data_IF_864322473349
#
_entry.id   IF_864322473349
#
_cell.length_a   1.000
_cell.length_b   1.000
_cell.length_c   1.000
_cell.angle_alpha   90.00
_cell.angle_beta   90.00
_cell.angle_gamma   90.00
#
_symmetry.space_group_name_H-M   'P 1'
#
loop_
_entity.id
_entity.type
_entity.pdbx_description
1 polymer ?
#
# COMPACT_ATOMS: atom_id res chain seq x y z
N UNK A 1 6.92 -9.17 -5.03
CA UNK A 1 4.88 -9.03 -5.11
C UNK A 1 4.42 -9.97 -5.48
N UNK A 2 5.22 -11.35 -6.42
CA UNK A 2 3.94 -12.18 -6.90
C UNK A 2 2.88 -12.63 -5.90
N UNK A 3 2.92 -13.07 -4.99
CA UNK A 3 1.95 -13.81 -3.92
C UNK A 3 1.14 -13.16 -3.81
N UNK A 4 1.31 -11.64 -3.24
CA UNK A 4 0.63 -10.49 -2.99
C UNK A 4 -0.49 -10.47 -3.74
N UNK A 5 -0.31 -10.38 -5.43
CA UNK A 5 -1.17 -10.65 -6.33
C UNK A 5 -2.67 -11.39 -6.27
N UNK A 6 -2.57 -12.59 -5.64
CA UNK A 6 -3.50 -13.32 -5.47
C UNK A 6 -4.32 -13.03 -4.40
N UNK A 7 -4.08 -12.05 -3.34
CA UNK A 7 -4.54 -11.90 -2.18
C UNK A 7 -5.43 -10.41 -2.59
N UNK A 8 -5.34 -10.00 -3.24
CA UNK A 8 -5.83 -8.62 -3.57
C UNK A 8 -6.95 -8.32 -4.52
N UNK A 9 -7.84 -7.27 -4.33
CA UNK A 9 -8.95 -7.25 -5.40
C UNK A 9 -8.21 -6.60 -6.69
N UNK A 10 -8.10 -6.70 -7.58
CA UNK A 10 -7.87 -6.27 -9.09
C UNK A 10 -6.14 -6.12 -9.20
N UNK A 11 -5.61 -6.80 -8.77
CA UNK A 11 -3.97 -6.64 -8.28
C UNK A 11 -3.47 -6.35 -9.94
N UNK A 12 -2.70 -4.95 -10.08
CA UNK A 12 -2.14 -5.00 -11.24
C UNK A 12 -0.52 -5.09 -10.98
N UNK A 13 -0.04 -6.11 -11.35
CA UNK A 13 1.61 -5.44 -11.28
C UNK A 13 2.62 -4.97 -12.16
N UNK A 14 2.98 -3.83 -12.26
CA UNK A 14 3.72 -2.95 -13.51
C UNK A 14 5.26 -3.39 -12.81
N UNK A 15 5.95 -3.19 -13.88
CA UNK A 15 7.40 -3.55 -13.88
C UNK A 15 7.93 -1.79 -14.06
N UNK A 16 6.91 -1.64 -14.78
CA UNK A 16 7.27 0.44 -15.15
C UNK A 16 5.62 0.62 -15.75
N UNK A 17 5.69 1.89 -15.32
CA UNK A 17 4.72 2.81 -15.42
C UNK A 17 5.11 4.20 -15.81
N UNK A 18 4.45 4.63 -17.19
CA UNK A 18 4.56 6.47 -16.93
C UNK A 18 3.69 6.96 -16.25
N UNK A 19 3.85 8.13 -15.62
CA UNK A 19 3.26 9.10 -14.53
C UNK A 19 1.58 9.09 -15.83
N UNK A 20 1.54 9.47 -16.83
CA UNK A 20 0.41 9.31 -17.55
C UNK A 20 -0.49 7.83 -17.42
N UNK A 21 0.18 6.64 -17.63
CA UNK A 21 -0.50 5.69 -17.69
C UNK A 21 -1.18 5.32 -16.31
N UNK A 22 -0.58 5.84 -15.18
CA UNK A 22 -1.04 5.61 -13.89
C UNK A 22 -2.09 5.90 -13.41
N UNK A 23 -2.37 8.05 -13.71
CA UNK A 23 -3.46 8.24 -13.42
C UNK A 23 -4.46 7.59 -14.21
N UNK A 24 -4.16 7.69 -15.46
CA UNK A 24 -5.76 6.87 -16.07
C UNK A 24 -6.39 5.88 -16.21
N UNK A 25 -4.78 4.79 -15.81
CA UNK A 25 -5.20 3.38 -15.41
C UNK A 25 -6.39 3.31 -13.76
N UNK A 26 -5.62 4.40 -12.96
CA UNK A 26 -5.87 4.16 -12.12
C UNK A 26 -7.29 4.59 -11.63
N UNK A 27 -7.93 5.84 -12.64
CA UNK A 27 -9.28 6.42 -13.10
C UNK A 27 -10.32 5.00 -13.73
N UNK A 28 -9.61 4.66 -14.59
CA UNK A 28 -10.80 3.21 -15.27
C UNK A 28 -10.75 2.30 -14.64
N UNK A 29 -9.67 1.39 -14.01
CA UNK A 29 -9.92 0.02 -13.18
C UNK A 29 -10.09 0.34 -12.02
N UNK A 30 -9.48 1.30 -11.01
CA UNK A 30 -9.22 1.28 -9.41
C UNK A 30 -8.90 -0.15 -9.28
N UNK A 31 -7.84 -0.28 -9.68
CA UNK A 31 -6.57 -1.13 -9.76
C UNK A 31 -6.01 -1.38 -7.62
N UNK A 32 -5.85 -2.26 -7.54
CA UNK A 32 -4.45 -2.42 -6.54
C UNK A 32 -3.72 -2.10 -7.18
N UNK A 33 -2.84 -1.40 -7.04
CA UNK A 33 -1.54 -1.25 -7.75
C UNK A 33 -0.14 -1.94 -7.07
N UNK A 34 0.58 -2.78 -7.84
CA UNK A 34 2.12 -3.68 -7.14
C UNK A 34 2.74 -3.58 -7.80
N UNK A 35 4.19 -2.57 -7.41
CA UNK A 35 4.98 -1.80 -8.09
C UNK A 35 6.39 -2.15 -7.30
N UNK A 36 7.06 -3.07 -8.30
CA UNK A 36 8.31 -3.77 -7.80
C UNK A 36 9.68 -3.14 -8.57
N UNK A 37 10.41 -3.16 -7.57
CA UNK A 37 11.92 -2.37 -8.05
C UNK A 37 11.85 -0.80 -7.94
N UNK A 38 10.74 -0.29 -7.50
CA UNK A 38 10.20 1.13 -7.75
C UNK A 38 11.31 1.99 -7.51
N UNK A 39 12.55 1.24 -6.46
CA UNK A 39 13.96 2.91 -6.81
C UNK A 39 14.86 2.66 -8.01
N UNK A 40 14.56 1.63 -8.61
CA UNK A 40 15.20 1.96 -10.60
C UNK A 40 14.23 2.09 -11.62
N UNK A 41 12.72 2.94 -11.11
CA UNK A 41 12.22 3.68 -12.78
C UNK A 41 12.89 5.20 -12.33
N UNK A 42 12.98 5.42 -13.65
CA UNK A 42 13.35 6.79 -14.21
C UNK A 42 12.82 8.04 -13.72
N UNK A 43 11.69 7.61 -14.03
CA UNK A 43 10.71 8.82 -12.72
C UNK A 43 10.15 8.56 -11.43
N UNK A 44 11.15 8.34 -10.75
CA UNK A 44 10.53 8.17 -9.40
C UNK A 44 10.26 9.30 -8.58
N UNK A 45 10.52 10.24 -8.95
CA UNK A 45 9.82 11.90 -8.21
C UNK A 45 8.95 12.27 -9.06
N UNK A 46 8.78 12.11 -10.08
CA UNK A 46 7.27 12.23 -10.88
C UNK A 46 6.12 11.07 -9.99
N UNK A 47 6.38 10.05 -10.30
CA UNK A 47 5.68 8.88 -9.66
C UNK A 47 5.38 9.32 -8.09
N UNK A 48 6.58 9.78 -7.07
CA UNK A 48 6.31 9.87 -5.82
C UNK A 48 5.13 10.81 -5.50
N UNK A 49 4.99 11.81 -6.45
CA UNK A 49 3.80 12.99 -6.38
C UNK A 49 2.71 12.54 -6.45
N UNK A 50 2.41 11.60 -7.35
CA UNK A 50 0.81 10.97 -7.93
C UNK A 50 0.66 9.87 -6.46
N UNK A 51 1.73 9.14 -6.28
CA UNK A 51 1.67 7.90 -5.07
C UNK A 51 1.00 8.42 -3.76
N UNK A 52 1.72 9.49 -3.55
CA UNK A 52 1.44 10.54 -2.47
C UNK A 52 0.02 11.11 -2.39
N UNK A 53 -0.40 11.80 -3.49
CA UNK A 53 -1.59 12.26 -3.24
C UNK A 53 -2.41 10.92 -3.83
N UNK A 54 -2.08 9.98 -3.85
CA UNK A 54 -3.06 8.67 -3.66
C UNK A 54 -3.16 8.29 -2.74
N UNK A 55 -3.24 9.15 -1.55
CA UNK A 55 -2.82 8.60 0.04
C UNK A 55 -4.36 8.82 0.54
N UNK A 56 -5.15 10.03 0.04
CA UNK A 56 -6.70 10.23 0.31
C UNK A 56 -7.27 10.39 -0.91
N UNK A 57 -9.05 10.16 -0.32
CA UNK A 57 -10.24 9.54 -1.73
C UNK A 57 -9.85 10.97 -2.79
N UNK A 58 -9.83 12.29 -2.24
CA UNK A 58 -10.21 13.15 -3.19
C UNK A 58 -8.78 13.52 -4.11
N UNK A 59 -7.62 12.64 -3.28
CA UNK A 59 -6.36 12.48 -4.90
C UNK A 59 -6.41 12.57 -5.87
N UNK A 60 -5.78 13.42 -6.73
CA UNK A 60 -5.98 13.85 -8.18
C UNK A 60 -4.82 14.30 -8.90
N UNK A 61 -4.68 13.75 -10.01
CA UNK A 61 -3.87 14.19 -11.28
C UNK A 61 -4.90 15.53 -12.44
N UNK A 62 -4.99 16.67 -12.24
CA UNK A 62 -5.30 17.41 -13.62
C UNK A 62 -4.77 17.29 -14.74
N UNK A 63 -5.40 17.08 -15.85
CA UNK A 63 -4.34 17.13 -17.16
C UNK A 63 -5.32 18.16 -18.33
N UNK A 64 -4.87 18.41 -18.76
CA UNK A 64 -5.77 19.01 -20.12
C UNK A 64 -6.00 17.87 -21.34
N UNK A 65 -7.41 17.36 -21.37
CA UNK A 65 -7.62 16.53 -22.62
C UNK A 65 -8.40 17.45 -23.77
N UNK A 66 -8.24 16.82 -24.84
CA UNK A 66 -9.26 16.74 -25.68
C UNK A 66 -10.33 16.78 -25.79
N UNK A 67 -11.77 18.27 -26.59
CA UNK A 67 -12.42 18.21 -26.59
C UNK A 67 -12.74 18.83 -27.59
N UNK A 68 -13.08 18.03 -29.05
CA UNK A 68 -13.06 18.86 -30.07
C UNK A 68 -11.70 19.51 -31.17
N UNK A 69 -11.71 21.09 -31.23
CA UNK A 69 -10.82 21.91 -31.47
C UNK A 69 -10.55 22.20 -30.22
N UNK A 70 -10.79 22.44 -28.83
CA UNK A 70 -10.25 23.00 -27.47
C UNK A 70 -9.91 22.07 -26.35
N UNK A 71 -9.27 22.18 -25.44
CA UNK A 71 -8.62 21.64 -24.19
C UNK A 71 -9.36 21.60 -23.00
N UNK A 72 -10.07 20.74 -22.55
CA UNK A 72 -10.45 20.89 -21.10
C UNK A 72 -9.85 20.27 -19.90
N UNK A 73 -9.59 21.19 -18.94
CA UNK A 73 -9.08 20.17 -17.63
C UNK A 73 -9.97 18.66 -17.46
N UNK A 74 -9.50 17.80 -17.08
CA UNK A 74 -10.20 16.82 -16.47
C UNK A 74 -9.08 16.25 -15.37
N UNK A 75 -10.07 16.01 -14.35
CA UNK A 75 -9.39 15.09 -12.84
C UNK A 75 -9.97 13.72 -13.25
N UNK A 76 -8.52 13.16 -12.74
CA UNK A 76 -8.22 11.63 -12.71
C UNK A 76 -7.84 11.52 -11.31
N UNK A 77 -8.67 10.56 -11.10
CA UNK A 77 -8.18 10.03 -9.33
C UNK A 77 -6.72 9.12 -9.51
N UNK A 78 -6.27 9.31 -8.28
CA UNK A 78 -5.01 8.68 -8.07
C UNK A 78 -4.93 7.97 -6.69
N UNK A 79 -6.19 7.82 -6.15
CA UNK A 79 -6.69 6.99 -5.20
C UNK A 79 -6.76 5.68 -5.79
N UNK A 80 -6.18 4.76 -5.03
CA UNK A 80 -6.00 3.25 -4.82
C UNK A 80 -5.21 2.40 -3.95
N UNK A 81 -5.33 1.65 -3.40
CA UNK A 81 -4.59 0.68 -2.75
C UNK A 81 -3.02 0.48 -3.38
N UNK A 82 -2.25 0.55 -2.63
CA UNK A 82 -1.01 0.41 -3.29
C UNK A 82 0.39 -0.35 -3.06
N UNK A 83 0.76 -1.12 -2.88
CA UNK A 83 2.14 -1.84 -2.55
C UNK A 83 3.16 -1.47 -3.28
N UNK A 84 4.20 -1.01 -2.68
CA UNK A 84 5.28 -0.80 -3.34
C UNK A 84 6.49 -1.50 -2.54
N UNK A 85 7.55 -1.73 -3.42
CA UNK A 85 8.26 -3.10 -3.19
C UNK A 85 9.74 -2.23 -3.83
N UNK A 86 10.83 -1.82 -2.66
CA UNK A 86 12.26 -1.35 -2.89
C UNK A 86 13.47 -1.38 -2.17
N UNK A 87 14.09 -0.91 -2.89
CA UNK A 87 15.64 -0.84 -2.13
C UNK A 87 16.14 -0.10 -1.19
N UNK A 88 16.75 0.10 -0.31
CA UNK A 88 16.90 1.36 0.37
C UNK A 88 15.67 2.19 0.84
N UNK A 89 15.98 3.54 1.48
CA UNK A 89 15.48 4.12 2.22
C UNK A 89 14.23 4.88 1.20
N UNK A 90 12.89 4.86 1.49
CA UNK A 90 11.78 5.83 0.93
C UNK A 90 12.33 7.58 0.87
N UNK A 91 11.36 8.16 0.25
CA UNK A 91 11.34 9.43 1.01
C UNK A 91 10.22 9.52 1.88
N UNK A 92 10.50 10.30 3.00
CA UNK A 92 10.20 10.72 4.27
C UNK A 92 8.50 10.69 3.45
N UNK A 93 8.21 11.75 2.72
CA UNK A 93 6.81 11.99 2.42
C UNK A 93 5.97 10.39 1.71
N UNK A 94 7.27 9.67 1.28
CA UNK A 94 6.26 8.50 1.14
C UNK A 94 6.11 7.26 2.31
N UNK A 95 7.04 7.65 3.48
CA UNK A 95 6.92 6.93 4.63
C UNK A 95 5.73 7.10 5.45
N UNK A 96 6.12 8.58 5.88
CA UNK A 96 4.48 8.99 6.15
C UNK A 96 3.30 8.30 6.05
N UNK A 97 2.93 8.18 4.73
CA UNK A 97 1.44 7.48 4.05
C UNK A 97 1.71 6.10 3.74
N UNK A 98 2.84 5.77 4.87
CA UNK A 98 2.49 4.21 4.10
C UNK A 98 3.04 3.30 5.56
N UNK A 99 2.51 2.36 5.70
CA UNK A 99 3.42 0.99 6.45
C UNK A 99 4.05 0.30 5.92
N UNK A 100 5.08 0.60 6.96
CA UNK A 100 6.71 0.15 5.69
C UNK A 100 7.09 -1.46 6.86
N UNK A 101 7.00 -2.12 5.72
CA UNK A 101 7.53 -3.70 6.21
C UNK A 101 8.94 -3.86 5.75
N UNK A 102 9.75 -3.93 6.44
CA UNK A 102 11.48 -3.75 6.47
C UNK A 102 11.76 -5.51 6.06
N UNK A 103 11.63 -6.14 4.82
CA UNK A 103 11.76 -7.23 4.59
C UNK A 103 13.84 -7.68 4.84
N UNK A 104 13.94 -9.02 5.16
CA UNK A 104 15.14 -9.47 5.36
C UNK A 104 15.55 -10.62 4.58
N UNK A 105 17.01 -10.01 4.32
CA UNK A 105 17.51 -11.65 3.20
C UNK A 105 17.50 -12.85 3.64
N UNK A 106 16.61 -13.33 3.40
CA UNK A 106 16.72 -15.05 3.69
C UNK A 106 18.34 -14.97 3.88
N UNK A 107 18.59 -16.16 5.23
CA UNK A 107 19.60 -16.77 5.78
C UNK A 107 19.74 -18.02 4.80
N UNK A 108 21.04 -18.65 4.86
CA UNK A 108 20.97 -19.99 3.90
C UNK A 108 20.46 -20.94 4.73
N UNK A 109 20.29 -20.80 6.03
CA UNK A 109 19.62 -21.87 7.22
C UNK A 109 18.29 -21.49 7.24
N UNK A 110 17.51 -20.61 6.38
CA UNK A 110 16.31 -20.20 6.85
C UNK A 110 15.36 -21.34 5.60
N UNK A 111 14.49 -22.51 6.24
CA UNK A 111 13.53 -23.16 5.54
C UNK A 111 12.27 -22.15 5.29
N UNK A 112 12.87 -21.65 4.21
CA UNK A 112 10.97 -21.12 3.36
C UNK A 112 10.65 -22.36 2.56
N UNK A 113 9.15 -22.56 2.54
CA UNK A 113 8.41 -22.88 1.87
C UNK A 113 8.51 -22.39 0.21
N UNK A 114 8.51 -23.26 -0.79
CA UNK A 114 8.88 -22.51 -2.19
C UNK A 114 7.34 -22.63 -2.69
N UNK A 115 6.50 -21.10 -3.21
CA UNK A 115 5.77 -21.40 -3.42
C UNK A 115 5.68 -22.20 -5.10
N UNK A 116 4.82 -22.77 -5.42
CA UNK A 116 4.73 -24.01 -5.92
C UNK A 116 2.77 -23.74 -7.10
N UNK A 117 2.57 -24.34 -8.03
CA UNK A 117 1.30 -24.01 -8.30
C UNK A 117 0.29 -24.85 -7.67
N UNK A 118 0.28 -25.93 -7.18
CA UNK A 118 -0.80 -26.45 -5.85
C UNK A 118 -0.88 -24.82 -5.14
N UNK A 119 -0.49 -24.61 -4.66
CA UNK A 119 -0.58 -22.74 -3.64
C UNK A 119 -1.37 -22.15 -4.52
N UNK A 120 -1.59 -22.02 -5.44
CA UNK A 120 -2.55 -20.96 -6.36
C UNK A 120 -3.36 -21.60 -6.28
N UNK A 121 -3.95 -22.87 -6.53
CA UNK A 121 -5.19 -23.43 -6.36
C UNK A 121 -5.97 -22.67 -4.74
N UNK A 122 -5.09 -22.94 -3.62
CA UNK A 122 -5.88 -22.41 -2.51
C UNK A 122 -5.99 -21.02 -2.18
N UNK A 123 -5.17 -20.48 -2.80
CA UNK A 123 -5.24 -18.82 -3.25
C UNK A 123 -6.44 -18.53 -4.09
N UNK A 124 -7.06 -19.35 -4.89
CA UNK A 124 -8.05 -19.07 -6.03
C UNK A 124 -9.54 -18.63 -4.40
N UNK A 125 -9.60 -20.14 -3.79
CA UNK A 125 -10.05 -20.14 -2.17
C UNK A 125 -10.08 -19.26 -1.65
N UNK A 126 -9.23 -18.87 -1.06
CA UNK A 126 -9.28 -18.10 -0.35
C UNK A 126 -9.61 -16.20 -0.78
N UNK A 127 -9.44 -15.96 -2.19
CA UNK A 127 -9.72 -14.77 -2.76
C UNK A 127 -11.31 -14.72 -2.56
N UNK A 128 -11.92 -15.90 -3.21
CA UNK A 128 -13.57 -16.29 -3.00
C UNK A 128 -13.67 -16.16 -2.06
N UNK A 129 -13.36 -16.51 -0.93
CA UNK A 129 -14.08 -16.24 0.68
C UNK A 129 -13.65 -14.84 0.77
N UNK A 130 -12.60 -14.27 0.47
CA UNK A 130 -12.71 -12.62 1.08
C UNK A 130 -13.14 -12.03 0.32
N UNK A 131 -13.53 -12.12 -0.78
CA UNK A 131 -14.33 -11.30 -1.91
C UNK A 131 -15.59 -11.91 -1.57
N UNK A 132 -16.52 -12.74 -0.99
CA UNK A 132 -17.69 -12.69 -0.55
C UNK A 132 -17.72 -12.37 1.09
N UNK A 133 -16.74 -12.29 1.47
CA UNK A 133 -16.68 -11.83 3.11
C UNK A 133 -17.07 -9.92 3.20
N UNK A 134 -16.18 -9.31 2.06
CA UNK A 134 -16.16 -8.14 1.70
C UNK A 134 -18.10 -8.07 1.56
N UNK A 135 -18.60 -8.94 0.53
CA UNK A 135 -20.02 -8.38 -0.17
C UNK A 135 -21.00 -8.85 0.93
N UNK A 136 -20.45 -9.21 2.39
CA UNK A 136 -21.47 -9.83 3.18
C UNK A 136 -21.20 -8.68 4.40
N UNK A 137 -20.06 -7.64 4.33
CA UNK A 137 -20.14 -6.87 5.23
C UNK A 137 -20.95 -5.86 5.24
N UNK A 138 -21.17 -5.33 6.46
CA UNK A 138 -22.59 -4.49 6.88
C UNK A 138 -22.19 -3.12 6.55
N UNK A 139 -23.02 -2.08 5.93
CA UNK A 139 -22.23 -0.93 5.45
C UNK A 139 -22.06 0.36 7.07
N UNK A 140 -22.28 -0.36 8.04
CA UNK A 140 -22.37 0.54 9.41
C UNK A 140 -21.24 -1.00 9.60
N UNK A 141 -19.93 -0.36 9.63
CA UNK A 141 -18.48 -0.78 10.35
C UNK A 141 -18.79 -0.02 11.93
N UNK A 142 -17.90 -0.91 12.79
CA UNK A 142 -17.19 -0.94 14.03
C UNK A 142 -16.79 0.29 14.50
N UNK A 143 -16.99 1.45 15.42
CA UNK A 143 -16.59 2.50 15.78
C UNK A 143 -14.64 1.96 16.74
N UNK A 144 -13.90 2.22 15.76
CA UNK A 144 -12.39 1.83 16.41
C UNK A 144 -11.77 2.82 16.37
N UNK A 145 -11.05 3.44 17.70
CA UNK A 145 -10.42 3.80 17.52
C UNK A 145 -9.12 3.67 17.22
N UNK A 146 -8.44 5.58 16.54
CA UNK A 146 -7.08 5.34 15.89
C UNK A 146 -6.34 4.98 16.77
N UNK A 147 -4.61 4.68 16.02
CA UNK A 147 -4.11 4.32 16.70
C UNK A 147 -3.68 5.45 17.51
N UNK A 148 -3.05 5.19 18.80
CA UNK A 148 -2.29 5.83 19.56
C UNK A 148 -0.78 6.72 19.27
N UNK A 149 -0.75 7.13 18.34
CA UNK A 149 0.11 8.17 18.20
C UNK A 149 0.59 9.79 17.71
N UNK A 150 1.62 10.35 17.71
CA UNK A 150 1.87 11.78 17.22
C UNK A 150 1.78 11.92 16.11
N UNK A 151 1.80 10.63 14.91
CA UNK A 151 1.27 11.28 13.50
C UNK A 151 0.18 10.39 13.08
N UNK A 152 -0.62 11.91 13.08
CA UNK A 152 -1.85 11.69 12.32
C UNK A 152 -1.94 10.88 10.76
N UNK A 153 -1.00 11.02 9.99
CA UNK A 153 -1.09 9.88 8.74
C UNK A 153 -0.82 8.69 9.07
N UNK A 154 0.12 8.21 10.54
CA UNK A 154 0.11 6.86 10.66
C UNK A 154 -1.08 6.26 11.11
N UNK A 155 -1.99 6.73 12.20
CA UNK A 155 -3.08 7.00 12.45
C UNK A 155 -3.98 6.64 11.53
N UNK A 156 -4.04 7.03 10.57
CA UNK A 156 -4.83 6.74 9.28
C UNK A 156 -4.55 5.81 8.41
N UNK A 157 -2.81 5.39 8.51
CA UNK A 157 -3.07 4.16 7.87
C UNK A 157 -3.04 3.10 8.54
N UNK A 158 -3.34 3.00 9.56
CA UNK A 158 -3.59 1.90 10.59
C UNK A 158 -4.99 1.60 10.69
N UNK A 159 -5.86 2.82 10.63
CA UNK A 159 -7.47 2.58 10.92
C UNK A 159 -8.11 1.72 10.53
N UNK A 160 -7.50 1.26 8.68
CA UNK A 160 -8.21 0.46 8.04
C UNK A 160 -8.01 -0.97 8.72
N UNK A 161 -6.60 -1.25 8.68
CA UNK A 161 -6.54 -2.80 9.22
C UNK A 161 -6.97 -3.16 10.84
N UNK A 162 -7.01 -2.13 11.31
CA UNK A 162 -7.35 -2.27 12.93
C UNK A 162 -9.55 -2.21 12.74
N UNK A 163 -9.44 -1.58 11.98
CA UNK A 163 -10.77 -1.96 11.47
C UNK A 163 -11.04 -3.20 11.19
N UNK A 164 -10.49 -3.75 10.23
CA UNK A 164 -10.47 -5.16 9.82
C UNK A 164 -10.39 -6.15 10.71
N UNK A 165 -9.26 -5.89 11.75
CA UNK A 165 -9.36 -6.62 13.01
C UNK A 165 -10.13 -6.48 13.75
N UNK A 166 -11.12 -5.85 14.02
CA UNK A 166 -12.09 -5.31 15.10
C UNK A 166 -13.14 -6.35 14.12
N UNK A 167 -13.25 -6.05 13.23
CA UNK A 167 -14.56 -7.13 12.78
C UNK A 167 -14.44 -8.50 12.35
N UNK A 168 -12.94 -8.98 12.54
CA UNK A 168 -12.43 -10.53 12.65
C UNK A 168 -12.47 -10.99 14.06
N UNK A 169 -12.65 -10.05 14.90
CA UNK A 169 -12.50 -10.36 16.40
C UNK A 169 -11.72 -11.30 16.89
N UNK A 170 -12.31 -11.86 17.73
CA UNK A 170 -11.07 -12.77 18.67
C UNK A 170 -9.75 -12.44 19.16
N UNK A 171 -8.62 -12.83 18.37
CA UNK A 171 -7.47 -12.34 18.96
C UNK A 171 -6.87 -11.45 17.85
N UNK A 172 -7.48 -11.19 16.47
CA UNK A 172 -6.97 -10.42 16.25
C UNK A 172 -6.79 -8.60 16.08
N UNK A 173 -7.96 -8.52 16.72
CA UNK A 173 -7.74 -6.82 17.39
C UNK A 173 -6.37 -6.31 18.14
N UNK A 174 -6.33 -7.52 19.61
CA UNK A 174 -4.67 -7.00 20.01
C UNK A 174 -3.56 -7.58 18.85
N UNK A 175 -3.67 -8.90 18.28
CA UNK A 175 -2.69 -8.55 17.39
C UNK A 175 -2.14 -7.46 16.28
N UNK A 176 -3.23 -7.03 15.94
CA UNK A 176 -3.22 -6.20 14.69
C UNK A 176 -2.49 -4.64 15.20
N UNK A 177 -2.97 -4.94 16.57
CA UNK A 177 -2.53 -3.37 17.60
C UNK A 177 -0.95 -3.71 17.83
N UNK A 178 -0.64 -4.75 18.37
CA UNK A 178 0.66 -4.89 18.78
C UNK A 178 1.49 -4.77 17.52
N UNK A 179 0.94 -5.48 16.30
CA UNK A 179 1.53 -5.15 15.01
C UNK A 179 2.37 -3.68 14.74
N UNK A 180 0.93 -3.09 14.64
CA UNK A 180 0.97 -1.37 14.63
C UNK A 180 2.30 -1.03 15.20
N UNK A 181 1.64 -0.96 16.70
CA UNK A 181 3.25 -0.82 17.57
C UNK A 181 4.40 -0.45 16.90
N UNK A 182 4.61 -2.33 16.67
CA UNK A 182 6.29 -2.74 16.31
C UNK A 182 7.13 -2.20 15.14
N UNK A 183 5.84 -1.84 14.15
CA UNK A 183 6.22 -1.44 13.03
C UNK A 183 6.94 0.20 13.37
N UNK A 184 5.99 1.17 13.96
CA UNK A 184 6.17 1.99 14.00
C UNK A 184 7.26 2.93 15.22
N UNK A 185 7.60 1.90 16.16
CA UNK A 185 8.47 1.89 16.42
C UNK A 185 10.20 1.48 15.97
N UNK A 186 10.50 0.30 14.93
CA UNK A 186 11.14 0.37 14.18
C UNK A 186 11.23 1.57 13.46
N UNK A 187 10.68 2.43 12.89
CA UNK A 187 10.81 3.56 11.72
C UNK A 187 11.54 4.63 12.74
N UNK A 188 11.08 4.60 13.82
CA UNK A 188 11.64 5.99 14.55
C UNK A 188 13.00 5.55 14.99
N UNK A 189 13.68 4.10 15.59
CA UNK A 189 15.06 4.05 16.10
C UNK A 189 15.56 3.74 14.89
N UNK A 190 15.45 3.82 13.18
CA UNK A 190 16.05 3.47 12.40
C UNK A 190 16.12 5.40 11.70
N UNK A 191 15.14 5.92 11.63
CA UNK A 191 15.49 7.41 11.72
C UNK A 191 16.74 7.45 12.67
N UNK A 192 16.38 7.52 13.94
CA UNK A 192 17.56 8.53 14.93
C UNK A 192 19.01 7.77 14.37
N UNK A 193 19.36 6.33 14.51
CA UNK A 193 20.53 5.57 13.81
C UNK A 193 21.12 5.92 12.74
N UNK A 194 20.32 6.55 11.88
CA UNK A 194 20.43 7.07 10.52
C UNK A 194 21.41 8.60 10.58
N UNK A 195 20.45 9.64 11.43
CA UNK A 195 20.96 10.86 11.92
C UNK A 195 22.16 10.66 12.72
N UNK A 196 22.15 9.73 13.70
CA UNK A 196 23.74 9.46 14.74
C UNK A 196 24.72 8.97 13.23
N UNK A 197 24.72 9.06 12.27
CA UNK A 197 25.77 8.17 11.47
C UNK A 197 26.43 9.91 10.65
N UNK A 198 25.32 10.74 10.23
CA UNK A 198 25.16 12.12 9.83
C UNK A 198 26.07 12.81 10.26
N UNK A 199 26.20 12.68 11.70
CA UNK A 199 26.90 13.68 12.83
C UNK A 199 27.94 12.86 12.98
N UNK A 200 29.18 12.46 12.09
CA UNK A 200 30.41 11.92 12.21
C UNK A 200 31.43 12.48 10.88
#
# INVERSE_FOLDING_TARGET
LNILRHFVDKGEQAASISQASLFRFVEAERPTLLLDEFDQQSNVDDLLSLLNSGHERHGAAIRMVPKGNDYIPKRFSTFCPKIIAMIGKPKDTLVDRSIVVMMQRKKPQDRVERFNQDMKKSFEVIKRKLTRWRENLSDRLPEVAPLSTNNDREADNWLPLLTIAEIAGSEWPQRALEAAKALSKDIEDDSVKIQLLLDI
#
